data_IF_775203482355
#
_entry.id   IF_775203482355
#
_cell.length_a   1.000
_cell.length_b   1.000
_cell.length_c   1.000
_cell.angle_alpha   90.00
_cell.angle_beta   90.00
_cell.angle_gamma   90.00
#
_symmetry.space_group_name_H-M   'P 1'
#
loop_
_entity.id
_entity.type
_entity.pdbx_description
1 polymer ?
#
# COMPACT_ATOMS: atom_id res chain seq x y z
N UNK A 1 -10.96 6.06 -1.29
CA UNK A 1 -10.50 6.75 -0.52
C UNK A 1 -10.78 7.98 0.49
N UNK A 2 -12.07 8.39 0.85
CA UNK A 2 -12.75 9.66 0.90
C UNK A 2 -12.27 9.14 2.41
N UNK A 3 -12.83 7.77 2.57
CA UNK A 3 -12.91 7.26 4.02
C UNK A 3 -11.15 7.76 4.86
N UNK A 4 -10.06 7.41 3.73
CA UNK A 4 -8.60 7.55 3.94
C UNK A 4 -8.78 9.12 4.52
N UNK A 5 -9.19 10.08 3.60
CA UNK A 5 -8.79 11.75 3.62
C UNK A 5 -9.35 11.92 5.11
N UNK A 6 -10.01 11.40 5.58
CA UNK A 6 -10.69 11.97 7.07
C UNK A 6 -10.22 11.31 7.84
N UNK A 7 -9.22 9.85 7.75
CA UNK A 7 -8.67 9.20 9.26
C UNK A 7 -7.38 10.23 8.86
N UNK A 8 -6.38 10.49 7.71
CA UNK A 8 -5.67 11.23 7.83
C UNK A 8 -5.75 12.80 8.21
N UNK A 9 -7.05 13.19 7.61
CA UNK A 9 -7.14 14.86 8.85
C UNK A 9 -7.02 14.51 10.09
N UNK A 10 -8.10 13.58 10.90
CA UNK A 10 -8.09 13.54 11.92
C UNK A 10 -7.02 13.07 12.88
N UNK A 11 -5.82 12.31 12.44
CA UNK A 11 -4.74 11.98 12.99
C UNK A 11 -3.94 13.15 12.75
N UNK A 12 -3.72 14.24 11.31
CA UNK A 12 -2.91 15.27 11.45
C UNK A 12 -3.73 16.00 12.42
N UNK A 13 -4.98 16.17 12.61
CA UNK A 13 -5.42 17.96 13.84
C UNK A 13 -5.10 17.02 15.28
N UNK A 14 -5.14 15.45 16.05
CA UNK A 14 -4.64 15.23 16.98
C UNK A 14 -3.10 15.61 17.54
N UNK A 15 -2.34 15.14 16.33
CA UNK A 15 -0.94 15.21 16.74
C UNK A 15 -0.79 16.95 16.65
N UNK A 16 -0.92 17.68 15.68
CA UNK A 16 -0.84 19.38 16.13
C UNK A 16 -1.59 19.49 17.59
N UNK A 17 -2.50 19.36 17.86
CA UNK A 17 -3.06 19.52 18.96
C UNK A 17 -2.47 18.96 20.39
N UNK A 18 -1.75 18.01 20.52
CA UNK A 18 -1.15 16.90 21.33
C UNK A 18 0.45 17.72 21.23
N UNK A 19 1.11 18.51 20.27
CA UNK A 19 2.29 19.09 20.41
C UNK A 19 3.52 17.73 20.18
N UNK A 20 2.66 16.58 19.74
CA UNK A 20 3.91 15.49 19.74
C UNK A 20 4.82 16.07 18.84
N UNK A 21 4.96 16.40 17.60
CA UNK A 21 5.84 16.76 16.52
C UNK A 21 5.97 17.77 16.47
N UNK A 22 6.85 19.00 16.60
CA UNK A 22 7.21 20.02 16.60
C UNK A 22 8.45 19.90 15.64
N UNK A 23 8.70 18.73 14.83
CA UNK A 23 9.24 18.26 13.95
C UNK A 23 8.81 17.45 12.76
N UNK A 24 7.41 17.51 12.29
CA UNK A 24 6.41 16.83 11.58
C UNK A 24 6.94 15.30 11.86
N UNK A 25 5.58 14.48 11.25
CA UNK A 25 5.33 13.12 11.62
C UNK A 25 6.11 12.41 10.99
N UNK A 26 6.36 11.29 10.99
CA UNK A 26 7.42 10.29 10.29
C UNK A 26 6.37 9.74 9.28
N UNK A 27 6.89 10.28 7.80
CA UNK A 27 5.87 9.15 6.87
C UNK A 27 5.43 7.50 7.27
N UNK A 28 6.44 6.96 7.92
CA UNK A 28 6.23 5.72 7.70
C UNK A 28 5.06 5.56 8.61
N UNK A 29 5.35 6.10 9.99
CA UNK A 29 4.38 5.82 10.95
C UNK A 29 2.99 6.63 10.55
N UNK A 30 2.81 7.36 10.11
CA UNK A 30 1.70 7.96 9.29
C UNK A 30 0.71 6.86 8.87
N UNK A 31 1.58 6.31 7.71
CA UNK A 31 1.21 5.53 6.89
C UNK A 31 0.90 4.41 7.58
N UNK A 32 1.65 3.50 8.51
CA UNK A 32 1.30 2.67 9.56
C UNK A 32 0.06 3.13 10.27
N UNK A 33 -0.09 3.93 10.72
CA UNK A 33 -1.95 4.35 11.89
C UNK A 33 -2.84 4.70 10.90
N UNK A 34 -2.70 5.19 9.68
CA UNK A 34 -3.69 5.18 8.38
C UNK A 34 -4.01 3.88 7.87
N UNK A 35 -3.26 3.15 7.78
CA UNK A 35 -3.72 1.74 7.37
C UNK A 35 -4.21 0.62 8.26
N UNK A 36 -3.85 0.81 9.76
CA UNK A 36 -4.21 0.08 10.92
C UNK A 36 -5.90 0.63 11.26
N UNK A 37 -5.83 1.58 10.98
CA UNK A 37 -7.25 2.57 11.49
C UNK A 37 -8.22 1.88 10.17
N UNK A 38 -8.02 2.01 9.05
CA UNK A 38 -9.17 1.51 7.95
C UNK A 38 -9.35 -0.30 8.33
N UNK A 39 -8.40 -1.11 8.66
CA UNK A 39 -8.11 -2.22 9.12
C UNK A 39 -9.18 -2.37 10.15
N UNK A 40 -9.00 -1.35 11.01
CA UNK A 40 -9.99 -2.01 12.43
C UNK A 40 -11.81 -1.18 12.36
N UNK A 41 -11.84 -0.51 11.28
CA UNK A 41 -12.95 0.02 10.19
C UNK A 41 -13.32 -1.36 9.63
N UNK A 42 -12.84 -2.37 9.66
CA UNK A 42 -13.90 -3.71 8.71
C UNK A 42 -12.74 -3.98 7.26
N UNK A 43 -12.60 -2.64 7.20
CA UNK A 43 -11.48 -2.61 5.39
C UNK A 43 -10.34 -3.15 5.50
N UNK A 44 -9.77 -4.39 4.54
CA UNK A 44 -8.27 -5.04 4.21
C UNK A 44 -8.47 -4.25 3.08
N UNK A 45 -7.00 -3.39 3.32
CA UNK A 45 -6.81 -2.27 2.41
C UNK A 45 -5.23 -2.79 2.09
N UNK A 46 -4.87 -2.47 0.73
CA UNK A 46 -3.41 -1.85 0.50
C UNK A 46 -2.32 -0.51 0.97
N UNK A 47 -1.76 -0.10 0.50
CA UNK A 47 -1.15 1.28 1.37
C UNK A 47 -0.80 1.98 0.28
N UNK A 48 -1.76 2.06 -1.52
CA UNK A 48 -1.31 2.82 -2.12
C UNK A 48 -2.28 3.98 -1.60
N UNK A 49 -3.43 3.96 -1.48
CA UNK A 49 -3.89 5.10 -1.49
C UNK A 49 -3.68 5.81 0.32
N UNK A 50 -3.35 5.28 0.85
CA UNK A 50 -2.54 6.56 2.16
C UNK A 50 -1.21 6.99 1.52
N UNK A 51 -0.48 5.97 1.24
CA UNK A 51 1.15 6.58 0.23
C UNK A 51 0.99 7.53 -0.63
N UNK A 52 -0.02 7.69 -1.35
CA UNK A 52 -0.41 9.24 -2.26
C UNK A 52 -1.37 9.85 -1.43
N UNK A 53 -1.42 9.63 -0.49
CA UNK A 53 -1.75 11.24 0.35
C UNK A 53 -0.29 11.67 1.04
N UNK A 54 0.59 10.68 1.55
CA UNK A 54 1.23 11.17 2.66
C UNK A 54 2.58 12.07 1.68
N UNK A 55 2.71 10.83 0.68
CA UNK A 55 4.17 11.39 -0.27
C UNK A 55 3.85 12.40 -1.30
N UNK A 56 2.60 12.56 -1.78
CA UNK A 56 1.99 13.30 -3.02
C UNK A 56 2.89 14.68 -3.08
N UNK A 57 2.96 15.26 -4.23
CA UNK A 57 3.48 16.44 -4.29
C UNK A 57 2.64 17.32 -5.24
N UNK A 58 2.44 18.95 -4.91
CA UNK A 58 1.56 19.92 -6.35
C UNK A 58 1.97 19.57 -7.56
N UNK A 59 1.23 19.46 -8.17
CA UNK A 59 1.87 19.58 -9.77
C UNK A 59 2.61 18.18 -9.86
N UNK A 60 2.97 17.32 -9.42
CA UNK A 60 3.54 15.86 -9.78
C UNK A 60 2.71 14.80 -9.62
N UNK A 61 3.38 13.68 -10.37
CA UNK A 61 2.97 12.57 -10.58
C UNK A 61 3.80 11.96 -9.01
N UNK A 62 3.36 10.93 -8.97
CA UNK A 62 4.14 9.84 -7.58
C UNK A 62 4.24 8.76 -8.14
N UNK A 63 5.28 8.04 -8.40
CA UNK A 63 5.94 6.95 -8.60
C UNK A 63 6.17 6.21 -7.59
N UNK A 64 5.79 4.92 -7.01
CA UNK A 64 6.33 4.87 -5.70
C UNK A 64 6.00 3.32 -5.75
N UNK A 65 6.87 2.17 -4.55
CA UNK A 65 5.91 0.92 -4.51
C UNK A 65 5.97 0.80 -3.11
N UNK A 66 4.47 0.29 -3.01
CA UNK A 66 3.48 0.51 -2.38
C UNK A 66 3.05 -1.10 -1.68
N UNK A 67 3.37 -2.11 -2.71
CA UNK A 67 3.43 -3.71 -2.32
C UNK A 67 4.36 -4.47 -2.34
N UNK A 68 4.65 -5.22 -1.30
CA UNK A 68 5.79 -6.61 -1.42
C UNK A 68 7.52 -5.92 -0.75
N UNK A 69 7.01 -4.68 0.05
CA UNK A 69 8.03 -3.90 0.95
C UNK A 69 7.51 -3.99 2.69
N UNK A 70 8.13 -3.95 3.13
CA UNK A 70 8.42 -3.68 4.76
C UNK A 70 8.50 -1.83 4.64
N UNK A 71 7.24 -1.54 5.43
CA UNK A 71 6.70 -0.41 5.40
C UNK A 71 7.83 0.65 5.33
N UNK A 72 9.07 0.50 5.85
CA UNK A 72 10.49 1.54 5.96
C UNK A 72 11.05 1.60 5.22
N UNK A 73 10.80 0.66 4.16
CA UNK A 73 11.78 0.39 2.87
C UNK A 73 11.15 1.41 1.62
N UNK A 74 9.54 1.83 1.73
CA UNK A 74 8.67 2.44 0.86
C UNK A 74 9.56 3.87 0.51
N UNK A 75 9.55 5.01 1.15
CA UNK A 75 9.88 6.01 1.10
C UNK A 75 11.31 6.00 0.15
N UNK A 76 12.20 5.03 0.20
CA UNK A 76 13.57 4.84 -1.00
C UNK A 76 12.66 4.54 -1.94
N UNK A 77 12.08 3.97 -2.28
CA UNK A 77 11.43 3.44 -3.78
C UNK A 77 10.52 5.17 -3.99
N UNK A 78 10.05 6.35 -3.70
CA UNK A 78 9.41 7.22 -3.79
C UNK A 78 10.14 8.13 -4.95
N UNK A 79 9.60 8.70 -6.10
CA UNK A 79 9.59 9.19 -6.86
C UNK A 79 8.65 10.26 -7.18
N UNK A 80 9.17 11.41 -7.54
CA UNK A 80 7.96 12.40 -7.62
C UNK A 80 8.49 13.15 -9.18
N UNK A 81 7.85 12.75 -10.11
CA UNK A 81 8.32 13.46 -11.48
C UNK A 81 7.06 14.38 -12.08
N UNK A 82 7.06 15.11 -12.75
CA UNK A 82 6.80 16.23 -13.45
C UNK A 82 5.81 15.67 -14.59
N UNK A 83 4.31 16.15 -14.53
CA UNK A 83 3.19 15.83 -14.79
C UNK A 83 3.21 16.39 -16.68
N UNK A 84 3.41 15.52 -17.80
CA UNK A 84 3.07 16.11 -19.19
C UNK A 84 2.55 17.69 -19.57
N UNK A 85 2.99 18.53 -20.19
CA UNK A 85 2.22 19.23 -20.49
C UNK A 85 0.95 19.48 -21.64
N UNK A 86 1.60 18.56 -22.43
CA UNK A 86 0.21 17.99 -23.19
C UNK A 86 -0.45 16.68 -23.09
N UNK A 87 -0.50 16.77 -21.93
CA UNK A 87 -1.30 15.42 -20.85
C UNK A 87 -2.65 16.00 -20.36
N UNK A 88 -3.34 15.31 -20.06
CA UNK A 88 -4.47 15.91 -18.93
C UNK A 88 -5.10 14.32 -18.79
N UNK A 89 -5.50 13.73 -17.13
CA UNK A 89 -6.29 12.78 -16.45
C UNK A 89 -7.65 13.55 -16.07
N UNK A 90 -8.41 12.50 -16.99
CA UNK A 90 -10.02 12.91 -16.79
C UNK A 90 -10.45 11.99 -16.03
N UNK A 91 -11.39 12.34 -14.52
CA UNK A 91 -11.62 11.25 -13.63
C UNK A 91 -13.10 11.91 -14.22
N UNK A 92 -13.86 10.36 -14.50
CA UNK A 92 -15.12 10.34 -14.73
C UNK A 92 -15.88 9.49 -13.47
N UNK A 93 -16.80 9.83 -12.76
CA UNK A 93 -17.58 9.19 -11.97
C UNK A 93 -18.80 8.42 -12.26
N UNK A 94 -18.52 7.23 -12.48
CA UNK A 94 -19.60 6.04 -12.89
C UNK A 94 -20.97 6.24 -12.34
N UNK A 95 -20.96 6.77 -11.18
CA UNK A 95 -22.42 7.34 -10.24
C UNK A 95 -22.60 6.18 -9.89
N UNK A 96 -21.89 5.03 -10.27
CA UNK A 96 -21.98 3.06 -8.98
C UNK A 96 -21.76 3.15 -8.08
N UNK A 97 -22.70 3.35 -6.20
CA UNK A 97 -21.95 3.30 -5.43
C UNK A 97 -21.87 1.66 -5.20
N UNK A 98 -19.89 1.57 -4.62
CA UNK A 98 -19.51 0.45 -4.46
C UNK A 98 -19.39 0.63 -2.56
N UNK A 99 -19.71 -0.34 -2.26
CA UNK A 99 -19.60 0.12 -0.27
C UNK A 99 -18.65 -1.04 0.04
N UNK A 100 -16.98 -0.46 0.73
CA UNK A 100 -15.88 -1.63 0.29
C UNK A 100 -16.51 -2.53 1.98
N UNK A 101 -17.21 -1.98 2.69
CA UNK A 101 -17.09 -2.89 3.45
C UNK A 101 -18.46 -3.86 3.79
N UNK A 102 -18.83 -3.64 3.23
CA UNK A 102 -20.77 -4.58 2.67
C UNK A 102 -20.81 -5.29 1.27
N UNK A 103 -19.58 -6.60 1.37
CA UNK A 103 -18.79 -7.22 -0.15
C UNK A 103 -18.09 -7.96 0.61
N UNK A 104 -17.79 -8.55 -0.71
CA UNK A 104 -16.59 -9.81 -0.93
C UNK A 104 -15.09 -9.21 -0.60
N UNK A 105 -14.83 -7.89 -0.57
CA UNK A 105 -13.36 -7.59 -0.49
C UNK A 105 -12.72 -8.15 0.61
N UNK A 106 -13.13 -8.58 1.93
CA UNK A 106 -12.46 -9.25 2.40
C UNK A 106 -11.83 -11.15 2.02
N UNK A 107 -12.80 -11.27 1.06
CA UNK A 107 -12.26 -12.99 0.40
C UNK A 107 -11.31 -12.25 -0.79
N UNK A 108 -11.56 -10.91 -1.93
CA UNK A 108 -10.81 -10.75 -2.85
C UNK A 108 -9.48 -10.43 -2.14
N UNK A 109 -9.55 -9.79 -0.73
CA UNK A 109 -8.20 -9.85 0.03
C UNK A 109 -7.29 -10.83 0.21
N UNK A 110 -8.35 -12.06 0.91
CA UNK A 110 -7.38 -12.95 1.38
C UNK A 110 -7.25 -14.22 0.34
N UNK A 111 -8.32 -14.19 -0.83
CA UNK A 111 -7.99 -15.56 -1.79
C UNK A 111 -6.63 -15.27 -2.38
N UNK A 112 -5.87 -14.50 -3.27
CA UNK A 112 -5.05 -13.96 -3.23
C UNK A 112 -3.49 -14.61 -2.28
N UNK A 113 -3.66 -14.21 -1.18
CA UNK A 113 -2.97 -14.37 -0.26
C UNK A 113 -3.36 -15.89 0.52
N UNK A 114 -3.89 -16.08 0.07
CA UNK A 114 -4.38 -17.73 0.57
C UNK A 114 -3.39 -18.84 -0.85
N UNK A 115 -3.94 -18.24 -2.03
CA UNK A 115 -3.14 -18.98 -3.47
C UNK A 115 -2.09 -18.72 -3.04
N UNK A 116 -1.35 -17.55 -2.98
CA UNK A 116 0.55 -17.23 -2.54
C UNK A 116 0.85 -18.41 -1.25
N UNK A 117 -0.33 -18.23 -0.27
CA UNK A 117 0.66 -19.28 0.79
C UNK A 117 0.32 -20.86 0.75
N UNK A 118 -0.25 -21.34 -0.49
CA UNK A 118 0.24 -22.79 -0.92
C UNK A 118 0.68 -22.91 -1.88
N UNK A 119 0.78 -22.01 -2.70
CA UNK A 119 1.66 -21.83 -4.25
C UNK A 119 3.36 -21.78 -3.88
N UNK A 120 3.42 -20.73 -2.99
CA UNK A 120 5.04 -20.56 -2.85
C UNK A 120 6.03 -21.40 -1.95
N UNK A 121 5.22 -22.50 -1.10
CA UNK A 121 5.99 -23.61 -0.18
C UNK A 121 6.10 -24.61 -1.38
N UNK A 122 5.06 -24.80 -2.10
CA UNK A 122 5.27 -25.64 -3.46
C UNK A 122 6.04 -25.70 -4.12
N UNK A 123 6.24 -24.29 -4.63
CA UNK A 123 7.12 -23.84 -5.46
C UNK A 123 8.37 -24.35 -5.26
N UNK A 124 8.78 -23.48 -3.98
CA UNK A 124 9.87 -23.98 -3.29
C UNK A 124 10.62 -25.17 -3.36
N UNK A 125 9.46 -25.78 -2.68
CA UNK A 125 10.09 -27.46 -2.80
C UNK A 125 10.30 -28.39 -3.80
N UNK A 126 9.63 -27.78 -5.01
CA UNK A 126 9.89 -28.39 -6.54
C UNK A 126 11.63 -27.78 -7.05
N UNK A 127 11.81 -26.50 -6.74
CA UNK A 127 12.79 -25.69 -6.73
C UNK A 127 14.23 -25.99 -6.65
N UNK A 128 13.85 -26.87 -5.12
CA UNK A 128 14.65 -27.35 -4.32
C UNK A 128 14.79 -28.68 -4.71
N UNK A 129 14.47 -29.38 -5.41
CA UNK A 129 14.35 -30.94 -6.10
C UNK A 129 14.98 -30.55 -7.00
N UNK A 130 14.71 -29.51 -8.18
CA UNK A 130 15.20 -29.39 -9.45
C UNK A 130 17.06 -28.62 -9.26
N UNK A 131 16.87 -28.41 -8.17
CA UNK A 131 18.30 -28.05 -7.89
C UNK A 131 18.59 -26.93 -7.66
N UNK A 132 17.88 -25.48 -8.19
CA UNK A 132 17.78 -24.38 -8.24
C UNK A 132 18.94 -23.66 -7.35
N UNK A 133 19.83 -22.52 -7.57
CA UNK A 133 20.42 -22.07 -6.49
C UNK A 133 19.61 -20.97 -5.65
N UNK A 134 19.96 -20.42 -4.66
CA UNK A 134 18.94 -19.59 -3.87
C UNK A 134 18.86 -18.21 -4.50
N UNK A 135 19.72 -18.24 -5.25
CA UNK A 135 19.68 -16.57 -5.97
C UNK A 135 19.00 -17.02 -7.12
N UNK A 136 18.52 -18.22 -7.70
CA UNK A 136 17.42 -18.39 -8.67
C UNK A 136 15.96 -17.88 -8.15
N UNK A 137 16.21 -18.58 -7.03
CA UNK A 137 14.68 -18.76 -6.07
C UNK A 137 14.58 -17.63 -5.89
N UNK A 138 15.81 -16.48 -5.21
CA UNK A 138 15.13 -15.10 -4.71
C UNK A 138 14.95 -13.87 -6.02
N UNK A 139 15.53 -14.02 -7.46
CA UNK A 139 15.00 -14.18 -7.89
C UNK A 139 13.39 -14.39 -8.66
N UNK A 140 13.37 -15.39 -8.35
CA UNK A 140 11.76 -15.69 -8.85
C UNK A 140 10.26 -15.08 -7.81
N UNK A 141 11.35 -14.86 -6.70
CA UNK A 141 10.30 -14.36 -5.33
C UNK A 141 9.85 -15.16 -4.35
N UNK A 142 10.25 -16.66 -4.15
CA UNK A 142 10.36 -17.76 -3.98
C UNK A 142 10.65 -17.90 -2.12
N UNK A 143 11.86 -16.50 -1.93
CA UNK A 143 12.25 -16.37 -0.53
C UNK A 143 11.55 -15.12 0.60
N UNK A 144 10.88 -14.29 -0.62
CA UNK A 144 9.67 -13.32 -0.07
C UNK A 144 8.36 -14.18 0.32
N UNK A 145 8.41 -13.86 1.89
CA UNK A 145 7.23 -14.36 2.46
C UNK A 145 6.04 -13.00 2.29
N UNK A 146 4.98 -13.74 2.29
CA UNK A 146 3.30 -12.92 2.59
C UNK A 146 3.72 -12.33 3.79
#
# INVERSE_FOLDING_TARGET
SSSHAFVLCILSALFEVSGAFDNGIDPVLELQTAQRTEHLAGVKSGLMDQGSMIFGQKGKMLHGRFYDLKMQEIPSTISCCPWPDDCAVVVANSKVVRELANGDTAIEYALPRLGCAIAVPVLRSDAERRGLSPEDMMSWGLETTL
#
